data_IF_566154375195
#
_entry.id   IF_566154375195
#
_cell.length_a   1.000
_cell.length_b   1.000
_cell.length_c   1.000
_cell.angle_alpha   90.00
_cell.angle_beta   90.00
_cell.angle_gamma   90.00
#
_symmetry.space_group_name_H-M   'P 1'
#
loop_
_entity.id
_entity.type
_entity.pdbx_description
1 polymer ?
#
# COMPACT_ATOMS: atom_id res chain seq x y z
N UNK A 1 14.12 -13.24 35.43
CA UNK A 1 14.54 -14.80 34.82
C UNK A 1 14.83 -14.55 33.00
N UNK A 2 15.87 -14.27 32.44
CA UNK A 2 15.73 -14.09 30.91
C UNK A 2 15.87 -15.26 30.30
N UNK A 3 14.24 -15.15 29.44
CA UNK A 3 13.47 -16.03 28.60
C UNK A 3 13.98 -16.13 27.22
N UNK A 4 14.74 -17.26 27.05
CA UNK A 4 15.14 -17.56 26.20
C UNK A 4 14.40 -16.56 25.13
N UNK A 5 14.44 -15.12 24.35
CA UNK A 5 13.71 -14.81 23.24
C UNK A 5 13.71 -16.07 22.31
N UNK A 6 12.66 -15.73 21.18
CA UNK A 6 12.89 -16.38 19.90
C UNK A 6 13.61 -16.16 18.85
N UNK A 7 13.79 -17.28 18.12
CA UNK A 7 15.16 -17.50 17.19
C UNK A 7 15.14 -16.35 16.53
N UNK A 8 14.37 -15.49 15.95
CA UNK A 8 14.70 -14.00 15.46
C UNK A 8 13.68 -13.09 16.24
N UNK A 9 14.59 -11.82 16.22
CA UNK A 9 14.22 -10.51 17.08
C UNK A 9 13.94 -9.53 15.83
N UNK A 10 12.85 -8.94 15.12
CA UNK A 10 12.97 -7.62 14.48
C UNK A 10 11.93 -6.49 15.01
N UNK A 11 12.85 -5.63 15.25
CA UNK A 11 12.39 -4.24 15.61
C UNK A 11 11.67 -3.53 14.07
N UNK A 12 10.67 -3.22 13.73
CA UNK A 12 10.29 -3.01 12.83
C UNK A 12 9.79 -1.43 12.20
N UNK A 13 9.54 -0.52 13.41
CA UNK A 13 9.72 0.80 12.97
C UNK A 13 10.71 1.57 12.52
N UNK A 14 12.21 1.09 12.85
CA UNK A 14 13.37 1.19 11.95
C UNK A 14 12.90 1.31 10.54
N UNK A 15 12.53 0.28 9.75
CA UNK A 15 12.39 0.23 8.53
C UNK A 15 10.76 0.77 8.30
N UNK A 16 9.74 1.21 8.66
CA UNK A 16 8.82 1.53 8.53
C UNK A 16 8.50 3.20 7.29
N UNK A 17 9.37 3.93 7.94
CA UNK A 17 9.40 4.63 6.90
C UNK A 17 10.07 4.77 5.39
N UNK A 18 11.27 3.94 5.18
CA UNK A 18 11.90 3.69 4.28
C UNK A 18 10.90 2.56 3.44
N UNK A 19 10.33 1.54 3.86
CA UNK A 19 9.36 0.50 3.69
C UNK A 19 8.10 1.45 2.71
N UNK A 20 7.29 2.54 3.22
CA UNK A 20 6.53 2.66 2.77
C UNK A 20 6.45 3.89 1.50
N UNK A 21 7.86 4.84 1.78
CA UNK A 21 8.29 5.33 0.79
C UNK A 21 8.54 4.05 -0.68
N UNK A 22 9.64 3.22 -0.46
CA UNK A 22 9.83 1.83 -1.58
C UNK A 22 8.44 1.21 -2.37
N UNK A 23 7.52 0.90 -1.09
CA UNK A 23 6.35 0.59 -2.05
C UNK A 23 5.60 1.67 -2.34
N UNK A 24 5.56 2.68 -2.18
CA UNK A 24 5.00 4.05 -3.16
C UNK A 24 5.77 3.47 -4.45
N UNK A 25 7.01 4.34 -4.41
CA UNK A 25 8.11 4.52 -5.59
C UNK A 25 7.69 3.20 -6.35
N UNK A 26 7.64 2.05 -6.20
CA UNK A 26 7.40 0.72 -7.16
C UNK A 26 5.88 1.25 -7.37
N UNK A 27 4.94 1.45 -6.72
CA UNK A 27 3.54 2.10 -7.66
C UNK A 27 3.89 2.61 -8.81
N UNK A 28 4.41 3.78 -8.22
CA UNK A 28 4.73 4.95 -9.08
C UNK A 28 5.59 4.56 -10.77
N UNK A 29 6.12 3.18 -10.27
CA UNK A 29 7.27 2.76 -11.55
C UNK A 29 5.98 1.82 -12.46
N UNK A 30 4.97 1.94 -12.10
CA UNK A 30 3.58 0.67 -12.59
C UNK A 30 4.33 -0.46 -12.80
N UNK A 31 5.24 -1.14 -12.04
CA UNK A 31 5.97 -2.31 -12.35
C UNK A 31 4.92 -3.57 -11.20
N UNK A 32 4.16 -2.66 -10.31
CA UNK A 32 3.20 -3.55 -9.29
C UNK A 32 1.73 -4.10 -10.12
N UNK A 33 1.32 -5.43 -9.68
CA UNK A 33 -0.15 -5.64 -10.40
C UNK A 33 -0.72 -6.28 -9.39
N UNK A 34 -2.14 -6.48 -9.40
CA UNK A 34 -3.18 -6.56 -8.63
C UNK A 34 -4.54 -7.39 -9.30
N UNK A 35 -5.01 -8.40 -8.59
CA UNK A 35 -6.18 -8.89 -9.08
C UNK A 35 -7.73 -7.28 -9.18
N UNK A 36 -7.71 -7.62 -10.22
CA UNK A 36 -9.20 -6.84 -9.89
C UNK A 36 -10.19 -6.86 -9.53
N UNK A 37 -10.40 -8.33 -9.02
CA UNK A 37 -11.63 -9.11 -8.28
C UNK A 37 -11.47 -9.15 -7.11
N UNK A 38 -9.74 -9.69 -7.22
CA UNK A 38 -9.69 -10.05 -5.33
C UNK A 38 -9.11 -9.21 -4.75
N UNK A 39 -8.33 -8.24 -5.67
CA UNK A 39 -7.61 -6.96 -4.94
C UNK A 39 -6.47 -7.34 -4.61
N UNK A 40 -5.79 -8.73 -5.07
CA UNK A 40 -4.63 -9.25 -4.11
C UNK A 40 -3.54 -9.04 -4.89
N UNK A 41 -2.71 -9.39 -4.62
CA UNK A 41 -1.11 -8.51 -5.32
C UNK A 41 -0.47 -10.26 -6.34
N UNK A 42 -0.29 -9.70 -7.48
CA UNK A 42 -0.12 -10.88 -8.08
C UNK A 42 1.02 -11.69 -7.35
N UNK A 43 1.86 -13.04 -7.61
CA UNK A 43 3.30 -13.31 -7.36
C UNK A 43 4.41 -12.47 -7.51
N UNK A 44 4.44 -12.34 -8.76
CA UNK A 44 5.80 -11.42 -9.45
C UNK A 44 5.70 -9.94 -8.64
N UNK A 45 4.54 -9.82 -7.97
CA UNK A 45 4.46 -8.66 -7.27
C UNK A 45 4.78 -8.62 -5.99
N UNK A 46 4.64 -9.31 -5.06
CA UNK A 46 5.42 -9.89 -3.90
C UNK A 46 6.97 -10.34 -3.62
N UNK A 47 6.88 -11.08 -5.13
CA UNK A 47 8.55 -11.26 -5.35
C UNK A 47 9.38 -9.35 -4.99
N UNK A 48 8.65 -8.58 -6.06
CA UNK A 48 9.09 -7.35 -6.65
C UNK A 48 8.92 -6.43 -4.72
N UNK A 49 8.26 -6.57 -4.13
CA UNK A 49 7.94 -5.96 -3.47
C UNK A 49 8.93 -6.53 -1.99
N UNK A 50 8.61 -7.21 -1.59
CA UNK A 50 9.94 -8.83 -0.96
C UNK A 50 11.45 -7.68 -1.16
N UNK A 51 11.91 -8.16 -2.40
CA UNK A 51 12.83 -7.50 -2.56
C UNK A 51 13.53 -6.09 -2.54
N UNK A 52 12.37 -5.40 -2.37
CA UNK A 52 12.56 -3.82 -1.98
C UNK A 52 12.70 -3.53 -0.50
N UNK A 53 11.76 -4.44 0.32
CA UNK A 53 11.78 -3.90 1.45
C UNK A 53 13.28 -3.65 2.10
N UNK A 54 13.56 -2.84 3.14
CA UNK A 54 14.19 -2.80 3.77
C UNK A 54 15.34 -4.05 4.69
N UNK A 55 13.97 -4.43 5.45
CA UNK A 55 14.70 -5.97 5.80
C UNK A 55 14.13 -7.14 5.45
N UNK A 56 13.42 -7.01 3.93
CA UNK A 56 13.25 -7.93 3.16
C UNK A 56 11.97 -8.35 3.82
N UNK A 57 11.44 -9.32 3.46
CA UNK A 57 10.16 -10.14 4.38
C UNK A 57 10.43 -10.96 5.94
N UNK A 58 8.98 -11.41 5.96
CA UNK A 58 9.86 -12.04 7.60
C UNK A 58 9.95 -13.55 7.43
N UNK A 59 9.80 -13.90 6.84
CA UNK A 59 10.24 -15.88 6.34
C UNK A 59 10.77 -15.57 4.43
N UNK A 60 11.26 -15.91 4.23
CA UNK A 60 12.11 -16.06 2.98
C UNK A 60 10.88 -16.31 2.15
N UNK A 61 10.52 -17.91 1.96
CA UNK A 61 9.52 -18.89 1.11
C UNK A 61 7.83 -18.48 1.71
N UNK A 62 7.36 -17.54 2.48
CA UNK A 62 5.95 -17.31 3.70
C UNK A 62 6.21 -15.98 3.55
N UNK A 63 5.33 -15.33 2.41
CA UNK A 63 5.78 -13.87 2.19
C UNK A 63 4.54 -13.23 2.87
N UNK A 64 4.72 -12.15 3.81
CA UNK A 64 3.83 -11.51 4.99
C UNK A 64 3.90 -10.18 4.91
N UNK A 65 4.83 -9.61 4.94
CA UNK A 65 4.97 -8.58 4.34
C UNK A 65 5.02 -7.92 2.88
N UNK A 66 5.38 -8.59 2.22
CA UNK A 66 5.17 -8.19 0.64
C UNK A 66 4.24 -8.30 0.39
N UNK A 67 3.24 -9.22 1.00
CA UNK A 67 1.85 -9.75 0.02
C UNK A 67 0.81 -8.45 1.39
N UNK A 68 1.28 -7.75 2.07
CA UNK A 68 0.56 -6.94 2.52
C UNK A 68 0.49 -5.84 2.00
N UNK A 69 1.87 -5.44 1.85
CA UNK A 69 1.92 -3.79 1.12
C UNK A 69 1.32 -3.05 0.47
N UNK A 70 0.84 -4.11 -1.11
CA UNK A 70 -0.13 -3.63 -1.51
C UNK A 70 -1.30 -3.53 -1.88
N UNK A 71 -1.83 -4.53 -0.57
CA UNK A 71 -3.25 -4.19 0.17
C UNK A 71 -3.58 -2.70 1.21
N UNK A 72 -2.33 -2.58 1.70
CA UNK A 72 -2.21 -1.59 2.75
C UNK A 72 -2.32 -0.14 2.09
N UNK A 73 -1.75 0.04 1.00
CA UNK A 73 -1.55 1.26 0.41
C UNK A 73 -2.64 0.76 -0.55
N UNK A 74 -3.63 -0.06 -1.14
CA UNK A 74 -5.10 0.44 -2.00
C UNK A 74 -6.13 0.48 -0.35
N UNK A 75 -6.10 -0.12 0.29
CA UNK A 75 -7.00 0.47 1.93
C UNK A 75 -6.50 1.74 1.88
N UNK A 76 -5.52 2.07 2.16
CA UNK A 76 -4.94 3.47 2.07
C UNK A 76 -5.58 4.56 1.05
N UNK A 77 -6.05 4.20 -0.07
CA UNK A 77 -6.46 4.97 -1.12
C UNK A 77 -5.17 5.48 -1.37
N UNK A 78 -4.06 5.08 -1.63
CA UNK A 78 -2.69 5.71 -1.76
C UNK A 78 -2.25 5.31 -3.48
N UNK A 79 -2.72 3.87 -3.47
CA UNK A 79 -3.00 3.40 -4.74
C UNK A 79 -4.17 2.91 -5.00
N UNK A 80 -4.29 2.73 -6.80
CA UNK A 80 -5.58 2.04 -7.13
C UNK A 80 -5.11 1.29 -8.20
N UNK A 81 -6.14 0.34 -8.58
CA UNK A 81 -5.75 -0.65 -9.71
C UNK A 81 -6.71 0.07 -10.95
N UNK A 82 -5.68 0.16 -12.20
CA UNK A 82 -5.38 0.84 -13.33
C UNK A 82 -5.07 -0.10 -14.48
N UNK A 83 -6.28 -0.83 -14.62
CA UNK A 83 -6.07 -2.13 -16.11
C UNK A 83 -5.16 -3.26 -15.65
N UNK A 84 -5.10 -3.62 -14.32
CA UNK A 84 -4.49 -4.53 -13.48
C UNK A 84 -3.05 -4.19 -13.45
N UNK A 85 -2.80 -3.02 -13.39
CA UNK A 85 -1.85 -2.34 -12.92
C UNK A 85 -2.14 -1.52 -11.72
N UNK A 86 -1.17 -1.75 -10.51
CA UNK A 86 -1.18 -0.90 -8.82
C UNK A 86 -0.83 0.37 -9.09
N UNK A 87 -1.29 1.62 -9.49
CA UNK A 87 -0.79 2.66 -9.36
C UNK A 87 -1.08 3.82 -8.27
N UNK A 88 -0.11 5.03 -8.29
CA UNK A 88 -0.23 5.85 -7.60
C UNK A 88 -1.58 6.84 -7.83
N UNK A 89 -2.48 6.80 -6.74
CA UNK A 89 -3.85 8.09 -6.70
C UNK A 89 -3.17 9.00 -6.92
N UNK A 90 -3.52 10.67 -6.62
CA UNK A 90 -2.87 11.67 -6.38
C UNK A 90 -3.13 11.52 -5.06
N UNK A 91 -3.24 11.16 -4.16
CA UNK A 91 -2.92 10.84 -2.61
C UNK A 91 -2.00 10.62 -2.39
N UNK A 92 -1.63 9.14 -3.29
CA UNK A 92 -0.33 8.86 -2.84
C UNK A 92 0.78 9.17 -3.43
N UNK A 93 0.55 9.93 -4.56
CA UNK A 93 2.01 10.84 -4.39
C UNK A 93 2.25 11.86 -3.74
N UNK A 94 1.03 12.53 -3.24
CA UNK A 94 1.03 13.80 -2.18
C UNK A 94 1.56 13.14 -1.03
N UNK A 95 1.91 11.70 -0.66
CA UNK A 95 2.32 11.08 0.32
C UNK A 95 3.37 10.76 0.28
N UNK A 96 4.50 10.81 -0.81
CA UNK A 96 5.74 10.85 -0.90
C UNK A 96 6.41 11.96 -0.02
N UNK A 97 5.99 13.19 -0.16
CA UNK A 97 6.40 14.15 0.35
C UNK A 97 6.23 14.62 1.75
N UNK A 98 5.17 13.59 2.29
CA UNK A 98 4.65 13.72 4.17
C UNK A 98 5.34 13.20 4.87
N UNK A 99 5.54 13.60 6.10
CA UNK A 99 6.19 12.83 7.15
C UNK A 99 5.84 11.28 7.42
N UNK A 100 6.69 10.20 6.78
CA UNK A 100 5.75 8.77 6.96
C UNK A 100 5.29 8.18 8.30
N UNK A 101 5.52 8.81 9.47
CA UNK A 101 4.65 8.69 10.52
C UNK A 101 2.98 8.92 10.03
N UNK A 102 2.87 10.20 9.79
CA UNK A 102 1.75 10.58 9.43
C UNK A 102 0.89 9.65 8.66
N UNK A 103 1.76 9.03 7.19
CA UNK A 103 1.34 8.37 6.48
C UNK A 103 0.27 7.07 6.72
N UNK A 104 1.57 6.40 7.52
CA UNK A 104 1.45 5.20 8.34
C UNK A 104 -0.02 5.44 9.42
N UNK A 105 -0.03 6.15 9.94
CA UNK A 105 -1.45 6.31 10.49
C UNK A 105 -2.37 6.63 10.27
N UNK A 106 -2.57 6.51 8.98
CA UNK A 106 -3.57 7.02 7.79
C UNK A 106 -3.89 5.69 7.28
N UNK A 107 -3.01 4.94 7.19
CA UNK A 107 -3.00 3.54 6.31
C UNK A 107 -3.47 2.41 7.20
N UNK A 108 -3.19 2.60 8.89
CA UNK A 108 -4.06 1.69 9.64
C UNK A 108 -4.97 2.45 9.80
N UNK A 109 -5.41 3.11 9.98
CA UNK A 109 -6.88 3.65 10.24
C UNK A 109 -7.90 3.22 9.00
N UNK A 110 -7.43 3.55 7.56
CA UNK A 110 -7.87 3.15 6.67
C UNK A 110 -7.71 1.17 6.76
N UNK A 111 -6.98 0.65 7.16
CA UNK A 111 -7.44 -0.74 7.07
C UNK A 111 -8.09 -1.30 8.54
N UNK A 112 -8.30 -0.60 9.32
CA UNK A 112 -9.04 -0.99 10.54
C UNK A 112 -10.54 -0.83 10.00
N UNK A 113 -11.20 0.02 8.77
CA UNK A 113 -12.30 0.04 8.09
C UNK A 113 -12.67 -0.20 7.43
N UNK A 114 -11.58 -0.36 5.90
CA UNK A 114 -11.75 -0.65 4.45
C UNK A 114 -11.86 -2.22 4.70
N UNK A 115 -12.95 -3.16 3.75
CA UNK A 115 -12.88 -4.68 4.02
C UNK A 115 -12.12 -5.07 2.60
N UNK A 116 -11.16 -4.15 2.22
CA UNK A 116 -10.46 -4.84 0.80
C UNK A 116 -10.43 -6.54 0.81
N UNK A 117 -9.66 -7.31 2.14
CA UNK A 117 -10.24 -8.62 1.91
C UNK A 117 -10.12 -8.67 3.75
N UNK A 118 -10.57 -9.99 3.61
CA UNK A 118 -10.55 -10.80 5.07
C UNK A 118 -9.14 -10.99 5.76
N UNK A 119 -8.97 -11.11 6.70
CA UNK A 119 -7.60 -11.42 7.29
C UNK A 119 -7.90 -13.12 7.87
N UNK A 120 -8.81 -13.53 7.75
CA UNK A 120 -8.92 -15.03 8.07
C UNK A 120 -8.83 -15.56 6.55
N UNK A 121 -9.04 -15.35 5.58
CA UNK A 121 -8.55 -15.68 4.43
C UNK A 121 -7.28 -16.13 4.12
N UNK A 122 -6.45 -16.08 4.83
CA UNK A 122 -4.83 -15.91 4.98
C UNK A 122 -4.56 -17.66 5.91
N UNK A 123 -5.49 -17.73 6.72
CA UNK A 123 -5.75 -18.60 7.66
C UNK A 123 -5.72 -19.79 6.64
N UNK A 124 -5.12 -20.34 5.37
CA UNK A 124 -5.60 -21.30 4.59
C UNK A 124 -5.75 -22.33 4.70
N UNK A 125 -5.56 -23.21 6.09
CA UNK A 125 -5.60 -24.51 6.61
C UNK A 125 -7.29 -24.76 6.86
N UNK A 126 -7.54 -23.49 7.70
CA UNK A 126 -9.73 -23.48 7.90
C UNK A 126 -10.02 -23.35 6.59
N UNK A 127 -11.04 -24.43 6.44
CA UNK A 127 -11.69 -24.36 5.42
C UNK A 127 -12.93 -23.95 5.46
N UNK A 128 -13.97 -23.77 4.70
CA UNK A 128 -15.48 -23.09 4.53
C UNK A 128 -15.53 -22.04 4.83
N UNK A 129 -14.46 -21.22 4.51
CA UNK A 129 -14.78 -19.75 5.17
C UNK A 129 -15.90 -19.08 4.14
N UNK A 130 -15.66 -19.54 2.83
CA UNK A 130 -16.46 -18.57 1.81
C UNK A 130 -18.13 -19.25 2.22
N UNK A 131 -18.57 -20.13 2.87
CA UNK A 131 -20.10 -20.16 2.83
C UNK A 131 -20.87 -19.00 3.37
N UNK A 132 -21.76 -18.95 3.34
CA UNK A 132 -23.01 -17.70 3.57
C UNK A 132 -23.03 -17.85 5.04
N UNK A 133 -22.92 -16.27 5.82
CA UNK A 133 -22.93 -16.05 7.06
C UNK A 133 -22.60 -17.18 8.00
N UNK A 134 -20.97 -17.54 7.38
CA UNK A 134 -20.41 -18.16 8.66
C UNK A 134 -19.41 -16.82 9.52
N UNK A 135 -18.69 -15.99 8.70
CA UNK A 135 -17.72 -15.22 9.26
C UNK A 135 -18.49 -13.95 9.98
N UNK A 136 -17.98 -12.93 10.95
CA UNK A 136 -18.80 -11.66 11.84
C UNK A 136 -17.34 -10.61 10.53
N UNK A 137 -17.97 -9.57 10.56
CA UNK A 137 -17.52 -8.75 9.53
C UNK A 137 -16.00 -8.21 9.78
N UNK A 138 -15.18 -8.15 8.80
CA UNK A 138 -13.25 -7.55 9.42
C UNK A 138 -13.55 -6.52 10.64
N UNK A 139 -14.14 -5.46 9.65
CA UNK A 139 -13.78 -3.99 10.38
C UNK A 139 -14.30 -4.25 12.02
N UNK A 140 -14.80 -4.99 12.74
CA UNK A 140 -15.24 -5.28 13.91
C UNK A 140 -14.33 -6.03 14.74
N UNK A 141 -13.72 -6.82 14.03
CA UNK A 141 -12.75 -8.17 14.55
C UNK A 141 -11.53 -6.93 14.56
N UNK A 142 -10.96 -6.52 13.25
CA UNK A 142 -9.78 -5.42 13.23
C UNK A 142 -9.59 -4.51 14.61
N UNK A 143 -11.60 -3.89 15.09
CA UNK A 143 -11.27 -2.85 15.71
C UNK A 143 -10.43 -3.67 17.06
N UNK A 144 -11.09 -4.69 17.80
CA UNK A 144 -11.19 -5.57 18.49
C UNK A 144 -9.41 -6.04 18.70
N UNK A 145 -8.50 -6.37 18.00
CA UNK A 145 -7.57 -6.94 18.09
C UNK A 145 -7.07 -5.04 18.06
N UNK A 146 -7.23 -4.02 17.58
CA UNK A 146 -6.50 -2.93 17.67
C UNK A 146 -6.99 -2.53 18.87
N UNK A 147 -7.96 -2.46 19.79
CA UNK A 147 -8.17 -2.16 21.15
C UNK A 147 -7.25 -2.82 21.60
N UNK A 148 -6.87 -4.31 21.51
CA UNK A 148 -6.19 -4.84 22.50
C UNK A 148 -4.49 -4.69 22.38
N UNK A 149 -4.34 -4.22 21.26
CA UNK A 149 -2.91 -3.72 21.14
C UNK A 149 -2.73 -2.26 21.83
N UNK A 150 -3.58 -1.61 21.55
CA UNK A 150 -3.48 -0.06 22.18
C UNK A 150 -3.29 -0.48 23.80
N UNK A 151 -3.71 -1.80 24.34
CA UNK A 151 -3.93 -1.51 25.66
C UNK A 151 -2.35 -2.45 26.26
N UNK A 152 -1.25 -2.77 25.36
CA UNK A 152 -0.33 -3.04 25.75
C UNK A 152 0.57 -2.11 26.21
N UNK A 153 1.25 -2.43 27.11
CA UNK A 153 2.99 -1.82 27.86
C UNK A 153 3.81 -1.52 26.97
N UNK A 154 3.68 0.05 26.24
CA UNK A 154 4.79 0.43 25.44
C UNK A 154 6.12 0.45 25.77
N UNK A 155 7.18 -0.23 25.16
CA UNK A 155 8.07 -0.84 24.75
C UNK A 155 8.43 -1.78 25.75
N UNK A 156 7.51 -2.46 26.03
CA UNK A 156 7.69 -3.94 26.75
C UNK A 156 7.49 -4.71 25.88
N UNK A 157 7.96 -5.99 26.49
CA UNK A 157 7.94 -7.91 25.35
C UNK A 157 6.46 -8.01 26.16
N UNK A 158 5.62 -8.55 25.33
CA UNK A 158 4.28 -9.21 25.80
C UNK A 158 3.95 -10.69 25.22
N UNK A 159 4.34 -11.66 25.28
CA UNK A 159 4.16 -13.31 24.97
C UNK A 159 2.71 -13.10 23.88
N UNK A 160 2.52 -14.10 22.84
CA UNK A 160 1.34 -13.94 22.27
C UNK A 160 0.19 -14.22 23.39
N UNK A 161 0.59 -15.80 23.87
CA UNK A 161 -0.40 -16.52 24.75
C UNK A 161 -0.67 -15.72 26.06
N UNK A 162 0.14 -14.76 26.68
CA UNK A 162 -0.37 -13.76 27.64
C UNK A 162 -1.54 -12.28 27.09
N UNK A 163 -1.23 -11.94 25.80
CA UNK A 163 -1.95 -11.28 25.08
C UNK A 163 -3.07 -12.53 24.80
N UNK A 164 -3.61 -13.87 24.67
CA UNK A 164 -4.40 -14.04 23.96
C UNK A 164 -5.63 -14.60 25.44
N UNK A 165 -4.74 -15.19 26.52
CA UNK A 165 -5.40 -15.15 27.51
C UNK A 165 -5.97 -13.88 28.17
N UNK A 166 -5.28 -12.24 28.05
CA UNK A 166 -5.91 -11.03 28.13
C UNK A 166 -7.21 -10.96 27.64
N UNK A 167 -7.04 -11.09 26.10
CA UNK A 167 -7.88 -10.90 25.07
C UNK A 167 -9.45 -12.04 25.41
N UNK A 168 -8.99 -12.95 26.01
CA UNK A 168 -11.01 -14.62 26.49
C UNK A 168 -10.93 -13.47 27.12
N UNK A 169 -10.75 -12.56 28.80
CA UNK A 169 -10.78 -11.89 29.96
C UNK A 169 -11.30 -10.82 29.57
N UNK A 170 -11.43 -10.06 28.32
CA UNK A 170 -11.73 -8.57 28.48
C UNK A 170 -12.69 -8.62 27.05
N UNK A 171 -12.90 -7.42 26.81
CA UNK A 171 -13.91 -7.51 25.59
C UNK A 171 -13.20 -7.26 24.25
N UNK A 172 -12.39 -7.58 24.12
CA UNK A 172 -10.91 -7.12 23.19
C UNK A 172 -11.41 -8.93 22.08
N UNK A 173 -12.08 -9.67 22.69
CA UNK A 173 -12.50 -10.93 22.04
C UNK A 173 -12.61 -10.61 20.59
N UNK A 174 -12.06 -11.05 19.18
CA UNK A 174 -12.55 -10.65 17.75
C UNK A 174 -13.08 -11.33 16.85
N UNK A 175 -14.74 -12.00 17.72
CA UNK A 175 -15.30 -12.97 17.00
C UNK A 175 -15.61 -13.46 15.82
N UNK A 176 -14.97 -14.63 15.59
CA UNK A 176 -14.44 -14.83 13.97
C UNK A 176 -15.99 -15.42 13.73
N UNK A 177 -16.45 -16.72 14.46
CA UNK A 177 -17.28 -16.93 13.69
C UNK A 177 -18.65 -16.76 13.91
N UNK A 178 -19.94 -15.94 13.39
CA UNK A 178 -21.09 -15.60 13.53
C UNK A 178 -22.05 -16.39 14.33
N UNK A 179 -21.98 -17.32 14.87
CA UNK A 179 -22.53 -18.21 15.48
C UNK A 179 -22.14 -19.71 15.88
N UNK A 180 -22.80 -20.42 17.08
CA UNK A 180 -22.24 -22.46 17.49
C UNK A 180 -22.23 -22.58 15.65
N UNK A 181 -23.60 -22.65 15.53
CA UNK A 181 -23.78 -23.30 14.08
C UNK A 181 -23.14 -22.94 12.64
N UNK A 182 -22.26 -21.74 13.07
CA UNK A 182 -21.48 -21.35 12.12
C UNK A 182 -20.39 -21.81 11.76
N UNK A 183 -19.42 -22.73 13.12
CA UNK A 183 -18.31 -23.37 13.56
C UNK A 183 -18.43 -24.98 12.56
N UNK A 184 -19.86 -25.28 12.82
CA UNK A 184 -19.86 -26.50 11.93
C UNK A 184 -19.34 -26.08 10.35
N UNK A 185 -19.06 -25.21 9.30
CA UNK A 185 -18.97 -25.06 8.31
C UNK A 185 -17.55 -24.32 8.22
N UNK A 186 -16.58 -24.41 9.17
CA UNK A 186 -15.41 -24.40 9.04
C UNK A 186 -14.74 -25.48 9.92
N UNK A 187 -13.84 -26.34 8.99
CA UNK A 187 -13.22 -27.36 9.13
C UNK A 187 -11.46 -27.72 8.89
N UNK A 188 -10.93 -28.28 8.95
CA UNK A 188 -9.39 -28.63 9.19
C UNK A 188 -10.05 -30.31 8.09
N UNK A 189 -9.19 -30.10 6.67
CA UNK A 189 -9.30 -31.44 5.87
C UNK A 189 -10.33 -31.76 5.09
N UNK A 190 -11.51 -32.18 6.01
CA UNK A 190 -12.65 -32.80 5.71
C UNK A 190 -13.83 -31.85 6.24
N UNK A 191 -14.72 -31.23 5.61
CA UNK A 191 -15.64 -30.94 6.51
C UNK A 191 -16.53 -31.69 6.99
N UNK A 192 -16.84 -33.20 7.46
CA UNK A 192 -17.37 -34.35 8.03
C UNK A 192 -17.17 -34.67 9.60
N UNK A 193 -15.37 -34.28 9.27
CA UNK A 193 -14.55 -35.24 9.86
C UNK A 193 -13.79 -33.89 11.03
N UNK A 194 -13.45 -33.28 10.38
CA UNK A 194 -12.70 -32.19 10.84
C UNK A 194 -13.13 -30.52 11.05
N UNK A 195 -14.65 -30.81 11.25
CA UNK A 195 -15.31 -29.99 11.82
C UNK A 195 -15.26 -29.29 12.86
N UNK A 196 -14.88 -27.64 12.85
CA UNK A 196 -15.05 -26.97 14.00
C UNK A 196 -15.79 -26.86 15.29
N UNK A 197 -16.83 -27.27 14.73
CA UNK A 197 -18.41 -27.30 15.52
C UNK A 197 -18.64 -28.32 16.40
N UNK A 198 -17.46 -29.44 16.80
CA UNK A 198 -17.26 -30.36 17.48
C UNK A 198 -16.89 -29.72 18.87
N UNK A 199 -17.58 -30.21 19.77
CA UNK A 199 -17.09 -30.02 21.49
C UNK A 199 -15.61 -30.39 21.65
N UNK A 200 -15.16 -28.81 22.00
CA UNK A 200 -13.32 -28.61 22.11
C UNK A 200 -12.27 -28.62 20.56
N UNK A 201 -12.92 -28.96 19.71
CA UNK A 201 -12.31 -28.84 18.76
C UNK A 201 -12.59 -27.38 17.38
N UNK A 202 -13.38 -26.62 18.38
CA UNK A 202 -13.14 -25.23 17.68
C UNK A 202 -12.81 -23.91 18.66
N UNK A 203 -11.20 -24.36 18.86
CA UNK A 203 -10.99 -23.20 20.64
C UNK A 203 -11.32 -22.07 20.26
N UNK A 204 -10.62 -21.21 20.99
CA UNK A 204 -10.74 -19.64 20.76
C UNK A 204 -9.02 -19.58 19.85
N UNK A 205 -7.75 -20.16 20.22
CA UNK A 205 -6.68 -20.09 19.55
C UNK A 205 -6.84 -20.47 18.03
N UNK A 206 -7.42 -21.28 17.62
CA UNK A 206 -7.48 -21.51 15.92
C UNK A 206 -8.43 -20.59 15.73
N UNK A 207 -9.48 -20.07 16.27
CA UNK A 207 -10.12 -19.29 15.56
C UNK A 207 -9.96 -17.58 15.63
N UNK A 208 -10.19 -16.97 17.01
CA UNK A 208 -9.80 -15.67 17.24
C UNK A 208 -8.24 -15.58 17.32
N UNK A 209 -8.16 -16.41 18.08
CA UNK A 209 -6.33 -16.32 18.09
C UNK A 209 -5.39 -16.28 16.95
N UNK A 210 -5.58 -17.24 15.53
CA UNK A 210 -5.29 -16.64 14.62
C UNK A 210 -5.73 -15.78 14.01
N UNK A 211 -6.29 -15.34 14.02
CA UNK A 211 -7.10 -14.05 13.22
C UNK A 211 -6.19 -13.22 13.75
N UNK A 212 -5.95 -12.96 15.25
CA UNK A 212 -5.11 -11.84 15.57
C UNK A 212 -3.51 -12.22 15.32
N UNK A 213 -3.35 -12.96 15.28
CA UNK A 213 -1.98 -13.37 14.73
C UNK A 213 -1.90 -13.01 13.02
N UNK A 214 -2.81 -13.25 12.58
CA UNK A 214 -2.81 -12.42 11.43
C UNK A 214 -2.52 -10.77 10.84
N UNK A 215 -3.71 -10.52 11.97
CA UNK A 215 -3.86 -9.11 12.43
C UNK A 215 -2.06 -8.02 12.75
N UNK A 216 -2.02 -8.90 13.61
CA UNK A 216 -0.60 -8.03 14.60
C UNK A 216 0.63 -8.87 13.33
N UNK A 217 1.00 -9.67 12.61
CA UNK A 217 1.90 -10.05 12.45
C UNK A 217 2.04 -9.35 10.86
N UNK A 218 0.88 -9.69 9.87
CA UNK A 218 0.62 -9.00 8.69
C UNK A 218 0.62 -7.72 8.51
N UNK A 219 0.10 -6.82 9.36
CA UNK A 219 -0.55 -5.73 8.94
C UNK A 219 0.28 -4.69 9.95
N UNK A 220 -0.35 -4.63 11.52
CA UNK A 220 0.37 -4.38 12.40
C UNK A 220 1.90 -4.08 12.15
N UNK A 221 2.48 -5.03 12.17
CA UNK A 221 4.30 -5.36 12.26
C UNK A 221 5.14 -5.06 11.27
N UNK A 222 3.94 -5.38 9.61
CA UNK A 222 4.38 -4.60 8.09
C UNK A 222 4.74 -2.97 8.19
N UNK A 223 3.28 -2.77 9.24
CA UNK A 223 3.91 -0.71 8.91
C UNK A 223 3.92 -0.34 10.27
N UNK A 224 5.08 -1.36 10.81
CA UNK A 224 5.55 -0.77 12.12
C UNK A 224 5.14 -0.54 13.38
N UNK A 225 4.02 -0.85 13.48
CA UNK A 225 3.74 -0.60 14.97
C UNK A 225 3.98 -1.55 15.98
N UNK A 226 4.73 -2.40 15.95
CA UNK A 226 4.99 -3.56 16.75
C UNK A 226 6.17 -4.15 16.61
N UNK A 227 7.10 -4.38 17.06
CA UNK A 227 8.40 -4.89 17.01
C UNK A 227 8.21 -6.86 17.47
N UNK A 228 8.61 -7.39 16.80
CA UNK A 228 8.00 -8.85 16.63
C UNK A 228 9.49 -10.33 17.42
N UNK A 229 8.79 -10.75 17.80
CA UNK A 229 9.82 -11.88 18.46
C UNK A 229 9.11 -13.21 17.68
N UNK A 230 9.73 -14.23 16.73
CA UNK A 230 9.23 -14.98 15.78
C UNK A 230 10.16 -16.26 15.83
N UNK A 231 9.58 -17.56 15.09
CA UNK A 231 10.21 -18.61 14.81
C UNK A 231 9.86 -18.86 14.01
N UNK A 232 10.14 -19.96 13.05
CA UNK A 232 9.49 -20.49 11.79
C UNK A 232 8.05 -21.17 11.75
N UNK A 233 7.15 -21.45 11.13
CA UNK A 233 5.85 -21.40 11.75
C UNK A 233 6.04 -22.99 11.95
N UNK A 234 6.74 -23.82 11.12
CA UNK A 234 6.50 -25.08 11.08
C UNK A 234 7.04 -25.74 12.90
N UNK A 235 5.93 -25.99 13.22
CA UNK A 235 6.21 -26.57 14.60
C UNK A 235 6.24 -25.75 15.90
N UNK A 236 5.86 -24.80 15.63
CA UNK A 236 5.67 -23.56 16.30
C UNK A 236 4.53 -23.91 17.28
N UNK A 237 3.47 -24.36 16.91
CA UNK A 237 2.24 -24.32 18.08
C UNK A 237 1.77 -25.92 18.04
N UNK A 238 1.03 -26.43 18.40
CA UNK A 238 0.35 -27.98 18.73
C UNK A 238 -1.00 -28.07 18.57
N UNK A 239 -1.98 -26.92 19.18
CA UNK A 239 -2.86 -26.42 19.67
C UNK A 239 -4.01 -26.92 18.73
N UNK A 240 -3.75 -27.31 17.86
CA UNK A 240 -4.55 -28.05 16.35
C UNK A 240 -4.22 -29.53 16.65
N UNK A 241 -3.33 -30.05 16.74
CA UNK A 241 -2.70 -31.57 16.45
C UNK A 241 -4.15 -32.38 16.70
N UNK A 242 -4.99 -32.11 18.00
CA UNK A 242 -5.85 -32.83 18.36
C UNK A 242 -7.14 -32.99 17.34
N UNK A 243 -7.16 -32.16 16.59
CA UNK A 243 -8.31 -31.89 15.73
C UNK A 243 -8.01 -32.74 13.95
N UNK A 244 -9.09 -33.58 14.03
CA UNK A 244 -8.87 -34.71 12.51
C UNK A 244 -8.02 -34.09 11.57
N UNK A 245 -7.50 -34.37 10.61
CA UNK A 245 -6.78 -34.17 9.72
C UNK A 245 -5.78 -33.00 9.89
N UNK A 246 -5.28 -32.53 11.03
CA UNK A 246 -4.66 -31.76 11.61
C UNK A 246 -2.83 -32.34 11.48
N UNK A 247 -2.99 -33.61 11.54
CA UNK A 247 -1.40 -34.63 11.55
C UNK A 247 -0.38 -34.44 10.61
N UNK A 248 -1.12 -33.96 9.75
CA UNK A 248 0.11 -33.49 8.45
C UNK A 248 0.34 -32.17 8.37
N UNK A 249 -0.41 -31.48 9.19
CA UNK A 249 0.14 -30.02 8.74
C UNK A 249 1.53 -29.16 10.12
N UNK A 250 2.42 -29.37 9.29
CA UNK A 250 3.62 -28.18 9.67
C UNK A 250 3.25 -27.36 10.63
N UNK A 251 2.27 -26.34 10.00
CA UNK A 251 1.49 -25.16 10.69
C UNK A 251 0.36 -24.81 10.47
N UNK A 252 -0.32 -24.88 11.48
CA UNK A 252 -1.57 -24.50 11.13
C UNK A 252 -2.12 -23.00 10.04
N UNK A 253 -1.33 -22.03 10.48
CA UNK A 253 -0.96 -20.76 9.60
C UNK A 253 0.80 -20.53 9.44
N UNK A 254 0.93 -19.50 8.59
CA UNK A 254 1.96 -18.79 8.56
C UNK A 254 2.46 -17.81 9.65
N UNK A 255 1.62 -17.75 10.41
CA UNK A 255 1.07 -17.04 11.63
C UNK A 255 1.84 -17.75 12.93
N UNK A 256 2.02 -18.79 12.79
CA UNK A 256 1.98 -19.71 14.47
C UNK A 256 3.05 -19.16 14.80
N UNK A 257 4.35 -18.95 14.01
CA UNK A 257 5.60 -18.80 14.97
C UNK A 257 6.14 -17.06 15.78
N UNK A 258 4.40 -16.41 15.37
CA UNK A 258 4.92 -14.95 16.25
C UNK A 258 4.64 -16.19 17.87
N UNK A 259 5.63 -15.25 18.32
CA UNK A 259 6.14 -15.86 19.94
C UNK A 259 5.93 -14.36 20.89
N UNK A 260 6.48 -13.45 20.46
CA UNK A 260 6.12 -12.12 21.04
C UNK A 260 6.00 -10.63 20.07
N UNK A 261 5.33 -9.86 20.96
CA UNK A 261 5.05 -8.26 20.57
C UNK A 261 5.52 -7.24 21.33
N UNK A 262 6.28 -6.36 21.08
CA UNK A 262 6.03 -5.19 21.67
C UNK A 262 5.54 -4.01 20.74
N UNK A 263 4.82 -3.18 21.53
CA UNK A 263 4.63 -1.96 20.79
C UNK A 263 5.41 -0.62 20.90
N UNK A 264 5.73 -0.02 20.38
CA UNK A 264 6.73 0.49 19.87
C UNK A 264 6.34 1.96 20.14
N UNK A 265 7.16 2.93 19.57
CA UNK A 265 6.88 4.37 19.62
C UNK A 265 6.21 4.70 18.99
N UNK A 266 6.45 4.33 17.61
CA UNK A 266 5.58 4.23 16.00
C UNK A 266 4.53 4.02 16.33
N UNK A 267 4.02 2.74 17.02
CA UNK A 267 2.65 2.28 17.05
C UNK A 267 1.70 2.95 18.14
N UNK A 268 2.70 3.57 19.00
CA UNK A 268 1.78 3.94 20.03
C UNK A 268 1.41 5.28 19.80
N UNK A 269 2.14 6.27 18.81
CA UNK A 269 1.50 6.93 18.32
C UNK A 269 0.42 6.92 16.99
N UNK A 270 0.56 5.96 16.10
CA UNK A 270 -0.49 5.19 15.61
C UNK A 270 -1.60 5.51 15.80
N UNK A 271 -1.86 4.81 16.71
CA UNK A 271 -2.97 4.26 17.52
C UNK A 271 -3.55 5.28 18.53
N UNK A 272 -2.56 6.54 18.87
CA UNK A 272 -3.09 7.27 19.83
C UNK A 272 -2.74 7.53 21.42
N UNK A 273 -2.07 6.24 21.41
CA UNK A 273 -1.62 6.27 22.82
C UNK A 273 -0.60 7.36 23.59
N UNK A 274 0.42 7.53 22.16
CA UNK A 274 1.23 8.97 22.12
C UNK A 274 -0.19 9.82 21.92
N UNK A 275 0.69 11.35 21.76
CA UNK A 275 0.22 12.07 21.20
C UNK A 275 1.49 12.71 19.94
N UNK A 276 2.66 12.44 20.28
CA UNK A 276 3.60 12.67 19.53
C UNK A 276 4.87 11.75 19.09
N UNK A 277 5.23 11.54 17.85
CA UNK A 277 6.37 10.80 17.55
C UNK A 277 7.67 11.56 17.08
N UNK A 278 8.76 11.27 17.97
CA UNK A 278 9.96 11.15 17.19
C UNK A 278 10.72 9.71 16.75
N UNK A 279 11.14 10.28 15.26
CA UNK A 279 11.58 8.75 14.97
C UNK A 279 13.13 8.71 15.10
N UNK A 280 13.37 7.50 15.42
CA UNK A 280 15.13 6.63 16.00
C UNK A 280 15.63 7.60 15.42
N UNK A 281 17.03 8.41 15.68
CA UNK A 281 17.84 8.77 15.46
C UNK A 281 18.40 7.67 14.01
N UNK A 282 18.18 7.83 12.65
CA UNK A 282 18.54 7.16 11.36
C UNK A 282 20.08 6.70 11.81
N UNK A 283 20.47 5.43 11.37
CA UNK A 283 21.68 5.65 11.43
C UNK A 283 22.53 5.86 10.20
N UNK A 284 23.42 6.82 10.34
CA UNK A 284 24.13 7.45 9.50
C UNK A 284 23.95 7.50 8.33
N UNK A 285 22.83 8.13 7.16
CA UNK A 285 22.42 7.65 5.74
C UNK A 285 24.06 7.17 5.24
N UNK A 286 24.04 6.00 4.41
CA UNK A 286 25.30 5.59 3.83
C UNK A 286 25.66 6.52 2.82
N UNK A 287 26.85 7.31 2.99
CA UNK A 287 27.23 7.67 1.82
C UNK A 287 27.65 7.42 0.68
N UNK A 288 26.50 6.84 -0.21
CA UNK A 288 26.15 5.93 -1.10
C UNK A 288 26.27 6.23 -2.78
N UNK A 289 26.24 7.79 -3.01
CA UNK A 289 26.19 8.55 -4.73
C UNK A 289 27.24 9.67 -4.26
N UNK A 290 27.89 9.65 -5.47
CA UNK A 290 28.77 10.83 -5.92
C UNK A 290 28.31 11.51 -7.26
N UNK A 291 28.06 12.65 -7.05
CA UNK A 291 27.56 13.90 -8.06
C UNK A 291 28.57 14.78 -9.06
N UNK A 292 28.90 14.01 -10.03
CA UNK A 292 30.13 14.57 -10.51
C UNK A 292 29.36 15.84 -12.14
N UNK A 293 30.10 17.10 -11.76
CA UNK A 293 30.45 17.80 -13.04
C UNK A 293 29.28 17.90 -14.20
N UNK A 294 29.89 16.74 -14.88
CA UNK A 294 29.08 16.05 -16.06
C UNK A 294 27.94 15.51 -15.78
N UNK A 295 27.01 16.03 -15.13
CA UNK A 295 25.63 15.25 -14.36
C UNK A 295 25.58 13.84 -14.39
N UNK A 296 26.58 13.01 -13.91
CA UNK A 296 26.46 11.64 -14.03
C UNK A 296 26.33 11.66 -11.87
N UNK A 297 25.71 10.51 -11.44
CA UNK A 297 25.35 9.96 -10.33
C UNK A 297 26.06 8.70 -10.18
N UNK A 298 26.80 8.68 -9.44
CA UNK A 298 28.02 7.51 -9.07
C UNK A 298 27.88 6.77 -7.68
N UNK A 299 27.33 5.58 -8.09
CA UNK A 299 27.29 4.82 -6.59
C UNK A 299 28.89 5.13 -6.38
N UNK A 300 29.22 4.82 -5.13
CA UNK A 300 30.40 5.02 -4.63
C UNK A 300 30.49 4.07 -2.70
N UNK A 301 29.03 3.41 -2.66
CA UNK A 301 28.61 2.19 -1.80
C UNK A 301 27.43 1.69 -2.37
N UNK A 302 26.91 0.65 -1.55
CA UNK A 302 25.86 -0.23 -1.43
C UNK A 302 24.60 0.28 -1.65
N UNK A 303 24.15 0.67 -3.06
CA UNK A 303 22.65 1.26 -3.28
C UNK A 303 21.84 0.04 -2.73
N UNK A 304 21.11 0.17 -1.66
CA UNK A 304 19.31 -0.23 -1.41
C UNK A 304 18.71 -0.27 -2.73
N UNK A 305 17.69 -1.12 -2.94
CA UNK A 305 16.45 -1.54 -3.81
C UNK A 305 15.99 0.31 -4.02
N UNK A 306 15.95 0.69 -2.55
CA UNK A 306 15.21 2.00 -2.51
C UNK A 306 15.63 3.15 -2.86
N UNK A 307 16.71 3.20 -3.14
CA UNK A 307 17.82 4.49 -3.43
C UNK A 307 17.97 4.00 -4.92
N UNK A 308 17.59 3.15 -5.24
CA UNK A 308 18.08 2.31 -6.66
C UNK A 308 16.70 2.80 -8.08
N UNK A 309 15.38 2.76 -6.98
CA UNK A 309 13.95 3.28 -7.82
C UNK A 309 14.17 4.94 -7.92
N UNK A 310 14.85 5.51 -7.03
CA UNK A 310 14.65 7.06 -6.65
C UNK A 310 15.89 7.44 -7.99
N UNK A 311 17.06 6.86 -8.32
CA UNK A 311 17.91 6.96 -9.04
C UNK A 311 16.84 7.00 -10.47
N UNK A 312 16.59 5.80 -10.71
CA UNK A 312 15.83 5.57 -12.02
C UNK A 312 14.63 6.30 -12.35
N UNK A 313 13.51 6.91 -11.01
CA UNK A 313 12.42 7.84 -11.01
C UNK A 313 13.20 9.40 -11.95
N UNK A 314 14.31 9.83 -11.75
CA UNK A 314 14.68 10.73 -12.34
C UNK A 314 16.08 11.23 -13.06
N UNK A 315 16.85 9.88 -13.16
CA UNK A 315 17.88 10.34 -13.99
C UNK A 315 18.02 8.32 -15.19
N UNK A 316 18.93 8.27 -15.64
CA UNK A 316 19.21 7.11 -17.14
C UNK A 316 20.15 6.59 -16.27
N UNK A 317 20.22 5.39 -16.19
CA UNK A 317 20.86 4.25 -16.16
C UNK A 317 21.93 4.12 -17.37
N UNK A 318 23.16 4.68 -16.95
CA UNK A 318 23.89 4.63 -18.17
C UNK A 318 25.46 3.69 -18.49
N UNK A 319 25.49 3.40 -17.13
CA UNK A 319 26.17 2.45 -16.70
C UNK A 319 26.42 1.27 -15.48
N UNK A 320 26.29 -0.09 -15.05
CA UNK A 320 26.29 -0.34 -14.38
C UNK A 320 26.06 0.07 -12.89
N UNK A 321 27.02 1.03 -12.20
CA UNK A 321 27.19 2.30 -11.07
C UNK A 321 26.82 3.59 -11.12
N UNK A 322 26.06 4.03 -12.57
CA UNK A 322 26.46 5.06 -13.68
C UNK A 322 24.82 5.64 -13.63
N UNK A 323 24.45 6.54 -13.13
CA UNK A 323 22.88 7.43 -13.54
C UNK A 323 23.04 8.15 -14.31
N UNK A 324 23.32 8.89 -15.02
CA UNK A 324 23.23 10.61 -15.73
C UNK A 324 21.73 10.87 -15.66
N UNK A 325 21.92 12.48 -15.43
CA UNK A 325 20.43 13.45 -14.62
C UNK A 325 20.87 14.26 -16.11
N UNK A 326 19.88 14.07 -16.64
CA UNK A 326 19.70 15.19 -18.04
C UNK A 326 18.29 16.35 -17.83
N UNK A 327 18.06 17.02 -18.67
CA UNK A 327 16.81 18.07 -18.82
C UNK A 327 15.92 16.89 -19.22
N UNK A 328 16.07 16.07 -20.22
CA UNK A 328 15.06 14.63 -20.86
C UNK A 328 14.65 14.17 -19.55
N UNK A 329 15.17 13.35 -18.79
CA UNK A 329 15.06 12.67 -17.49
C UNK A 329 14.13 13.62 -16.37
N UNK A 330 14.29 15.07 -16.13
CA UNK A 330 14.10 15.36 -15.49
C UNK A 330 12.61 15.93 -15.37
N UNK A 331 12.26 16.36 -17.15
CA UNK A 331 10.90 16.70 -17.71
C UNK A 331 10.08 15.28 -17.69
N UNK A 332 10.98 14.42 -17.34
CA UNK A 332 10.25 13.10 -17.89
C UNK A 332 9.60 12.70 -16.07
N UNK A 333 10.33 12.66 -15.50
CA UNK A 333 9.61 12.80 -14.39
C UNK A 333 8.88 13.86 -13.60
N UNK A 334 8.78 15.05 -14.29
CA UNK A 334 7.55 16.12 -14.04
C UNK A 334 6.68 15.85 -14.81
N UNK A 335 6.32 15.30 -16.76
CA UNK A 335 5.49 14.28 -17.07
C UNK A 335 4.91 13.09 -16.09
N UNK A 336 5.72 12.14 -15.68
CA UNK A 336 5.08 11.34 -14.81
C UNK A 336 4.35 12.04 -13.38
N UNK A 337 4.41 13.28 -13.01
CA UNK A 337 3.88 13.61 -11.65
C UNK A 337 4.60 13.96 -10.60
N UNK A 338 6.28 14.02 -11.24
CA UNK A 338 7.35 13.42 -9.54
C UNK A 338 7.82 15.21 -9.43
N UNK A 339 8.44 15.01 -8.30
CA UNK A 339 8.93 16.42 -8.05
C UNK A 339 10.41 16.81 -8.10
N UNK A 340 11.06 17.10 -9.06
CA UNK A 340 12.76 17.11 -8.77
C UNK A 340 13.22 17.80 -7.29
N UNK A 341 12.57 18.48 -6.64
CA UNK A 341 13.15 18.84 -5.80
C UNK A 341 13.11 17.89 -4.55
N UNK A 342 12.35 16.46 -4.55
CA UNK A 342 12.30 15.37 -3.71
C UNK A 342 14.02 14.81 -4.31
N UNK A 343 13.84 14.71 -5.48
CA UNK A 343 15.71 14.50 -6.19
C UNK A 343 16.91 15.23 -5.60
N UNK A 344 16.32 16.17 -5.04
CA UNK A 344 17.38 17.10 -4.90
C UNK A 344 17.85 16.62 -3.34
N UNK A 345 16.46 16.51 -2.62
CA UNK A 345 16.87 15.67 -1.23
C UNK A 345 17.40 14.77 -1.08
N UNK A 346 17.13 13.92 -1.69
CA UNK A 346 17.72 12.45 -1.96
C UNK A 346 19.28 12.94 -2.08
N UNK A 347 19.56 13.31 -3.29
CA UNK A 347 20.93 13.28 -3.43
C UNK A 347 21.94 14.05 -2.27
N UNK A 348 21.48 15.45 -1.77
CA UNK A 348 21.56 16.08 -0.64
C UNK A 348 21.84 14.91 0.66
N UNK A 349 20.92 14.12 0.57
CA UNK A 349 21.02 12.54 1.98
C UNK A 349 21.98 11.79 1.72
N UNK A 350 22.19 11.91 0.37
CA UNK A 350 23.03 10.34 0.22
C UNK A 350 24.29 10.54 -0.30
N UNK A 351 24.72 11.36 -0.77
CA UNK A 351 26.10 12.33 -1.48
C UNK A 351 27.06 12.35 -0.83
N UNK A 352 28.05 11.56 -0.65
CA UNK A 352 29.56 11.68 -0.41
C UNK A 352 30.31 13.08 0.24
N UNK A 353 29.70 13.47 -0.91
CA UNK A 353 30.67 15.25 -1.05
C UNK A 353 29.19 16.16 -0.64
N UNK A 354 29.67 17.01 0.62
CA UNK A 354 29.03 18.10 0.76
C UNK A 354 28.43 19.21 -0.14
N UNK A 355 28.91 19.60 -1.10
CA UNK A 355 28.48 20.44 -2.11
C UNK A 355 28.00 19.60 -3.32
N UNK A 356 26.85 20.08 -3.99
CA UNK A 356 26.17 19.87 -4.93
C UNK A 356 27.17 20.53 -6.06
N UNK A 357 27.56 19.76 -7.57
CA UNK A 357 27.91 20.56 -8.44
C UNK A 357 27.16 21.61 -9.06
N UNK A 358 27.60 23.06 -9.85
CA UNK A 358 27.03 23.98 -9.74
C UNK A 358 25.88 23.76 -11.14
N UNK A 359 26.62 23.20 -12.18
CA UNK A 359 26.42 22.44 -13.61
C UNK A 359 24.51 21.97 -12.71
N UNK A 360 24.42 21.09 -11.80
CA UNK A 360 23.29 19.98 -10.90
C UNK A 360 22.43 21.11 -10.69
N UNK A 361 23.19 21.97 -10.20
CA UNK A 361 21.47 23.37 -9.35
C UNK A 361 20.99 23.82 -10.34
N UNK A 362 21.98 24.65 -11.28
CA UNK A 362 21.38 25.09 -12.43
C UNK A 362 20.41 24.47 -13.83
N UNK A 363 20.64 22.98 -12.92
CA UNK A 363 19.90 22.74 -14.52
C UNK A 363 18.32 22.10 -13.47
N UNK A 364 18.67 21.84 -12.43
CA UNK A 364 16.85 21.91 -11.12
C UNK A 364 16.31 23.16 -11.30
N UNK A 365 17.43 24.15 -11.39
CA UNK A 365 16.55 25.97 -11.35
C UNK A 365 15.31 26.33 -12.49
N UNK A 366 16.55 25.68 -14.04
CA UNK A 366 15.95 25.36 -15.68
C UNK A 366 14.68 24.61 -15.38
N UNK A 367 14.43 23.88 -14.80
CA UNK A 367 13.57 22.59 -14.71
C UNK A 367 12.37 23.27 -13.80
N UNK A 368 12.51 24.32 -12.97
CA UNK A 368 11.38 24.24 -11.55
C UNK A 368 11.07 25.69 -12.55
N UNK A 369 12.09 26.29 -12.70
CA UNK A 369 11.47 27.54 -14.06
C UNK A 369 9.97 27.35 -15.29
N UNK A 370 10.61 26.16 -15.94
CA UNK A 370 9.83 25.77 -16.62
C UNK A 370 8.37 25.00 -16.06
N UNK A 371 8.66 24.25 -15.09
CA UNK A 371 7.46 23.22 -14.52
C UNK A 371 6.28 24.43 -14.26
N UNK A 372 5.08 23.91 -14.35
CA UNK A 372 3.73 24.60 -14.07
C UNK A 372 3.61 25.89 -14.82
N UNK A 373 4.25 25.94 -16.34
CA UNK A 373 4.50 26.78 -17.28
C UNK A 373 3.32 26.49 -17.99
N UNK A 374 2.62 25.09 -18.02
CA UNK A 374 1.88 24.16 -18.65
C UNK A 374 0.82 23.88 -17.85
N UNK A 375 -0.27 23.65 -18.13
CA UNK A 375 -1.57 23.39 -17.12
C UNK A 375 -1.97 22.51 -17.94
N UNK A 376 -2.70 20.88 -17.81
CA UNK A 376 -3.95 20.04 -18.31
C UNK A 376 -4.97 20.76 -17.99
N UNK A 377 -5.81 21.16 -18.99
CA UNK A 377 -6.96 21.11 -18.60
C UNK A 377 -8.16 20.13 -18.44
N UNK A 378 -7.50 18.99 -18.49
CA UNK A 378 -8.11 17.39 -18.87
C UNK A 378 -8.79 17.21 -20.58
N UNK A 379 -9.21 15.71 -20.88
CA UNK A 379 -9.93 15.80 -21.93
C UNK A 379 -11.30 16.56 -22.40
N UNK A 380 -11.16 17.12 -23.46
CA UNK A 380 -12.00 17.55 -24.61
C UNK A 380 -12.65 16.80 -25.02
N UNK A 381 -13.65 16.91 -25.18
CA UNK A 381 -14.65 16.48 -27.17
C UNK A 381 -14.62 17.41 -27.66
N UNK A 382 -14.23 16.82 -28.88
CA UNK A 382 -14.09 18.61 -30.18
C UNK A 382 -15.03 17.91 -30.74
N UNK A 383 -16.45 19.11 -31.30
CA UNK A 383 -17.64 18.77 -31.83
C UNK A 383 -17.19 19.79 -33.06
N UNK A 384 -17.55 19.64 -34.21
CA UNK A 384 -17.39 20.48 -35.58
C UNK A 384 -18.98 20.84 -35.80
N UNK A 385 -19.34 22.11 -35.73
CA UNK A 385 -20.00 23.06 -36.13
C UNK A 385 -19.90 22.61 -37.70
N UNK A 386 -21.85 22.97 -38.20
CA UNK A 386 -21.24 23.46 -40.01
C UNK A 386 -20.98 24.85 -40.32
N UNK A 387 -21.15 25.72 -39.83
CA UNK A 387 -20.86 27.04 -40.03
C UNK A 387 -20.34 27.67 -38.93
N UNK A 388 -20.19 28.99 -38.39
CA UNK A 388 -19.40 29.96 -37.41
C UNK A 388 -21.03 29.64 -36.34
N UNK A 389 -21.62 30.28 -37.76
CA UNK A 389 -23.15 31.11 -36.84
C UNK A 389 -23.81 30.15 -35.60
N UNK A 390 -23.62 28.83 -36.08
CA UNK A 390 -23.79 27.95 -35.47
C UNK A 390 -23.10 27.38 -33.55
N UNK A 391 -21.79 27.42 -34.48
CA UNK A 391 -20.90 27.60 -33.16
C UNK A 391 -21.41 28.84 -31.69
N UNK A 392 -21.69 30.06 -32.89
CA UNK A 392 -21.85 31.29 -31.69
C UNK A 392 -22.97 31.10 -31.12
N UNK A 393 -24.35 30.31 -31.87
CA UNK A 393 -25.64 30.07 -31.50
C UNK A 393 -25.43 29.20 -30.06
N UNK A 394 -24.63 28.03 -30.20
CA UNK A 394 -24.79 27.19 -29.32
C UNK A 394 -23.42 27.31 -27.84
N UNK A 395 -22.72 28.11 -28.71
CA UNK A 395 -21.74 28.44 -27.17
C UNK A 395 -22.30 29.83 -27.19
N UNK A 396 -23.16 30.48 -27.35
CA UNK A 396 -23.69 31.45 -26.30
C UNK A 396 -25.11 31.17 -25.34
N UNK A 397 -25.76 30.32 -26.14
CA UNK A 397 -27.14 29.97 -25.02
C UNK A 397 -26.64 29.72 -23.63
N UNK A 398 -27.76 29.65 -23.17
CA UNK A 398 -27.86 30.40 -21.26
C UNK A 398 -27.78 29.01 -20.52
N UNK A 399 -27.69 27.74 -21.21
CA UNK A 399 -27.79 26.28 -20.72
C UNK A 399 -26.66 25.70 -21.56
N UNK A 400 -26.23 25.71 -22.45
CA UNK A 400 -25.26 25.33 -23.13
C UNK A 400 -23.92 25.95 -22.88
N UNK A 401 -23.82 27.19 -22.65
CA UNK A 401 -22.76 27.49 -22.82
C UNK A 401 -21.53 27.60 -21.29
N UNK A 402 -21.94 26.97 -20.40
CA UNK A 402 -21.23 26.49 -19.14
C UNK A 402 -21.01 24.77 -19.16
N UNK A 403 -21.32 24.50 -20.41
CA UNK A 403 -21.01 22.99 -21.08
C UNK A 403 -19.94 22.54 -21.44
N UNK A 404 -19.88 23.63 -22.48
CA UNK A 404 -18.92 23.73 -24.12
C UNK A 404 -17.86 25.18 -23.97
N UNK A 405 -16.85 24.99 -24.48
CA UNK A 405 -16.00 26.55 -24.78
C UNK A 405 -15.85 26.39 -26.06
N UNK A 406 -16.21 27.86 -26.93
CA UNK A 406 -16.24 27.72 -28.49
C UNK A 406 -14.10 27.89 -28.61
N UNK A 407 -14.36 27.10 -29.63
CA UNK A 407 -12.57 27.21 -29.78
C UNK A 407 -12.73 26.69 -31.62
N UNK A 408 -11.75 28.45 -31.78
CA UNK A 408 -11.43 28.66 -33.32
C UNK A 408 -13.42 29.42 -33.50
N UNK A 409 -13.32 29.16 -34.80
CA UNK A 409 -15.17 29.92 -35.45
C UNK A 409 -16.01 28.95 -35.45
N UNK A 410 -15.32 27.29 -35.25
CA UNK A 410 -16.63 26.21 -36.07
C UNK A 410 -16.15 25.01 -35.20
N UNK A 411 -15.36 25.04 -34.11
CA UNK A 411 -15.88 23.99 -32.50
C UNK A 411 -16.30 24.21 -31.33
N UNK A 412 -16.40 23.42 -31.49
CA UNK A 412 -17.20 23.19 -29.73
C UNK A 412 -16.19 22.45 -28.88
N UNK A 413 -15.55 22.75 -27.88
CA UNK A 413 -14.55 21.60 -26.51
C UNK A 413 -15.82 21.54 -25.39
N UNK A 414 -16.16 20.35 -25.66
CA UNK A 414 -16.61 19.80 -24.34
C UNK A 414 -16.58 18.85 -23.69
N UNK A 415 -16.34 19.25 -22.14
CA UNK A 415 -15.90 18.15 -20.79
C UNK A 415 -16.36 16.73 -21.54
N UNK A 416 -15.69 15.66 -21.06
CA UNK A 416 -16.05 14.10 -21.21
C UNK A 416 -16.73 13.93 -20.66
N UNK A 417 -16.92 14.37 -19.06
CA UNK A 417 -17.74 14.23 -17.81
C UNK A 417 -18.94 14.84 -17.59
N UNK A 418 -18.83 15.83 -18.47
CA UNK A 418 -20.42 16.91 -18.89
C UNK A 418 -20.97 16.86 -20.81
N UNK A 419 -19.96 15.51 -21.33
CA UNK A 419 -20.90 15.33 -22.38
C UNK A 419 -22.47 14.76 -22.72
N UNK A 420 -22.65 13.96 -21.65
CA UNK A 420 -24.42 13.60 -21.71
C UNK A 420 -25.39 14.72 -21.51
N UNK A 421 -24.56 15.65 -20.41
CA UNK A 421 -25.88 17.08 -20.21
C UNK A 421 -25.67 17.82 -21.36
N UNK A 422 -24.77 17.92 -22.03
CA UNK A 422 -24.69 18.95 -22.92
C UNK A 422 -25.52 18.24 -24.51
N UNK A 423 -25.24 16.69 -24.76
CA UNK A 423 -26.48 16.15 -25.52
C UNK A 423 -27.53 16.38 -25.36
N UNK A 424 -27.67 16.14 -24.11
CA UNK A 424 -29.65 16.38 -24.10
C UNK A 424 -29.68 17.72 -23.94
N UNK A 425 -28.79 18.80 -23.96
CA UNK A 425 -29.14 20.12 -23.92
C UNK A 425 -29.31 20.33 -24.91
N UNK A 426 -28.56 20.27 -25.91
CA UNK A 426 -28.72 20.53 -27.25
C UNK A 426 -29.63 20.16 -27.82
N UNK A 427 -30.27 18.69 -27.96
CA UNK A 427 -31.57 18.41 -28.46
C UNK A 427 -32.84 19.55 -28.41
N UNK A 428 -32.51 19.92 -26.83
CA UNK A 428 -33.85 21.05 -27.23
C UNK A 428 -33.70 22.02 -27.99
N UNK A 429 -32.63 22.33 -28.43
CA UNK A 429 -32.13 23.26 -29.44
C UNK A 429 -32.20 22.90 -30.44
N UNK A 430 -32.71 21.84 -30.91
CA UNK A 430 -32.92 21.09 -32.25
C UNK A 430 -31.91 20.22 -32.84
N UNK A 431 -30.44 20.41 -32.30
CA UNK A 431 -29.41 19.65 -32.90
C UNK A 431 -29.16 17.82 -32.46
N UNK A 432 -28.11 16.88 -32.93
CA UNK A 432 -28.08 16.22 -32.30
C UNK A 432 -26.75 15.88 -33.07
N UNK A 433 -25.63 15.00 -32.23
CA UNK A 433 -23.98 14.87 -32.13
C UNK A 433 -24.31 13.71 -32.86
N UNK A 434 -24.11 13.01 -33.67
CA UNK A 434 -23.91 11.68 -34.13
C UNK A 434 -22.66 10.89 -33.00
N UNK A 435 -23.07 9.40 -33.04
CA UNK A 435 -21.69 9.15 -32.47
C UNK A 435 -20.65 8.45 -33.35
N UNK A 436 -19.40 9.29 -32.97
CA UNK A 436 -18.17 8.84 -34.30
C UNK A 436 -18.10 7.25 -34.02
N UNK A 437 -18.73 6.70 -34.78
CA UNK A 437 -18.44 5.41 -35.35
C UNK A 437 -16.17 5.59 -35.72
N UNK A 438 -15.79 4.40 -34.97
CA UNK A 438 -14.13 4.40 -35.07
C UNK A 438 -13.89 3.99 -36.42
N UNK A 439 -13.55 4.90 -37.22
CA UNK A 439 -12.82 4.18 -38.68
C UNK A 439 -11.69 2.96 -37.63
N UNK A 440 -12.45 1.82 -38.61
CA UNK A 440 -11.43 0.82 -38.60
C UNK A 440 -9.93 1.53 -39.24
N UNK A 441 -8.91 1.08 -38.54
CA UNK A 441 -7.65 1.63 -39.24
C UNK A 441 -6.78 0.34 -38.73
#
# INVERSE_FOLDING_TARGET
MTEQIAGSVRRTERYAADDVHAVLRLCDSGRLRCSEKTRRPASATVVEVARTLSSGDFYPDEPIAAFAWPLLVQAGGLAEISSGKLQLTTKGRAALGKPAAGVLQALWRSWLTKGLIDEFSRIENIKGQRAANVLTAPKARRQKVSEALAAQPVGEWVDVDDLFAQMKQTAWSPRVARSERALWKLYLGDPQYGSLGYAGFGEWELLEGRYTLAVLFEYAATLGLIDVAYDEPGGARDDYHENWGADYFDALSRYDGLRAIRLNDLGAYVLGVRRSYTPPEPEAPGRTVKVLPNLDVVAVGSLSPAELLVLESYARRTGDHVWTVSRESLLAAVDAGRQPDEFAVFLRARAAQTEMPGALLALFDEIAERTGRLTDLGQMRLIACADPALATLISHDRKLRSLCRLIGDRHLAVPVDREQDFRRTLTTLGYAVPMRQRAQA
#
